data_IF_431592037680
#
_entry.id   IF_431592037680
#
_cell.length_a   1.000
_cell.length_b   1.000
_cell.length_c   1.000
_cell.angle_alpha   90.00
_cell.angle_beta   90.00
_cell.angle_gamma   90.00
#
_symmetry.space_group_name_H-M   'P 1'
#
loop_
_entity.id
_entity.type
_entity.pdbx_description
1 polymer ?
#
# COMPACT_ATOMS: atom_id res chain seq x y z
N UNK A 1 -29.17 7.42 6.54
CA UNK A 1 -27.73 8.35 6.15
C UNK A 1 -27.33 7.55 4.90
N UNK A 2 -26.77 8.30 4.71
CA UNK A 2 -26.23 8.45 2.64
C UNK A 2 -25.05 7.71 2.87
N UNK A 3 -24.99 6.02 2.39
CA UNK A 3 -23.52 5.36 2.95
C UNK A 3 -22.65 6.56 2.02
N UNK A 4 -21.68 7.05 2.60
CA UNK A 4 -20.10 7.21 2.06
C UNK A 4 -19.43 6.78 1.42
N UNK A 5 -19.26 7.58 0.02
CA UNK A 5 -18.73 6.65 -0.96
C UNK A 5 -17.11 6.33 -0.63
N UNK A 6 -16.42 5.17 -0.75
CA UNK A 6 -14.99 4.53 -0.28
C UNK A 6 -14.27 5.98 -0.26
N UNK A 7 -13.90 6.40 -1.39
CA UNK A 7 -13.35 8.33 -1.46
C UNK A 7 -13.20 9.08 -0.82
N UNK A 8 -14.64 8.94 -0.03
CA UNK A 8 -14.76 10.03 1.41
C UNK A 8 -13.88 9.76 2.49
N UNK A 9 -13.75 7.99 2.85
CA UNK A 9 -12.84 7.52 3.77
C UNK A 9 -11.34 7.86 3.59
N UNK A 10 -11.02 7.66 2.28
CA UNK A 10 -9.69 7.82 2.54
C UNK A 10 -9.03 9.39 1.31
N UNK A 11 -10.05 10.12 1.53
CA UNK A 11 -9.60 11.75 1.33
C UNK A 11 -9.32 12.25 2.62
N UNK A 12 -8.06 12.49 2.68
CA UNK A 12 -7.10 13.29 3.99
C UNK A 12 -6.07 14.92 3.36
N UNK A 13 -6.67 15.91 4.04
CA UNK A 13 -5.78 16.68 3.68
C UNK A 13 -4.52 16.67 4.33
N UNK A 14 -3.67 17.65 3.31
CA UNK A 14 -2.18 17.10 4.37
C UNK A 14 -1.55 16.19 3.72
N UNK A 15 -1.67 14.91 3.11
CA UNK A 15 -0.94 13.96 3.02
C UNK A 15 -0.36 14.28 1.71
N UNK A 16 -1.15 15.26 0.68
CA UNK A 16 -0.74 15.35 -0.62
C UNK A 16 0.76 16.42 -0.17
N UNK A 17 0.56 17.37 0.88
CA UNK A 17 1.75 18.65 1.08
C UNK A 17 3.05 17.83 1.79
N UNK A 18 2.64 17.34 2.39
CA UNK A 18 3.57 15.49 2.95
C UNK A 18 4.50 15.26 2.07
N UNK A 19 3.89 14.04 1.18
CA UNK A 19 4.29 13.75 0.04
C UNK A 19 5.37 15.23 -0.78
N UNK A 20 4.54 15.97 -1.13
CA UNK A 20 5.20 17.20 -1.90
C UNK A 20 6.90 17.64 -1.07
N UNK A 21 6.55 17.81 0.22
CA UNK A 21 7.78 17.91 1.07
C UNK A 21 8.74 17.24 0.97
N UNK A 22 8.26 15.93 0.95
CA UNK A 22 9.19 14.82 0.82
C UNK A 22 10.21 14.50 -0.58
N UNK A 23 9.00 14.30 -1.33
CA UNK A 23 9.64 14.44 -2.73
C UNK A 23 10.61 15.60 -3.23
N UNK A 24 10.61 17.00 -3.00
CA UNK A 24 11.30 17.89 -2.56
C UNK A 24 12.71 18.05 -1.95
N UNK A 25 13.03 17.70 -0.88
CA UNK A 25 13.54 17.15 0.15
C UNK A 25 14.65 15.70 -0.61
N UNK A 26 14.28 15.07 -1.42
CA UNK A 26 15.12 13.70 -2.04
C UNK A 26 15.50 14.37 -3.32
N UNK A 27 14.60 14.98 -4.11
CA UNK A 27 15.08 15.60 -5.42
C UNK A 27 16.40 16.38 -4.94
N UNK A 28 16.18 17.47 -3.87
CA UNK A 28 17.65 18.44 -3.16
C UNK A 28 18.63 17.40 -3.48
N UNK A 29 18.59 16.54 -2.31
CA UNK A 29 19.72 15.19 -1.94
C UNK A 29 20.44 14.77 -3.54
N UNK A 30 18.96 14.41 -3.97
CA UNK A 30 20.31 13.99 -5.14
C UNK A 30 20.81 14.86 -6.30
N UNK A 31 19.99 16.31 -6.30
CA UNK A 31 20.78 17.44 -7.38
C UNK A 31 19.86 16.80 -8.52
N UNK A 32 18.50 16.41 -8.27
CA UNK A 32 17.53 16.26 -9.16
C UNK A 32 16.53 17.06 -9.46
N UNK A 33 15.34 17.27 -10.27
CA UNK A 33 14.10 17.26 -10.39
C UNK A 33 13.10 16.51 -10.27
N UNK A 34 12.09 16.30 -9.29
CA UNK A 34 11.32 15.57 -9.50
C UNK A 34 9.81 16.52 -9.95
N UNK A 35 8.75 16.00 -9.67
CA UNK A 35 7.40 16.17 -9.90
C UNK A 35 7.24 16.80 -8.50
N UNK A 36 5.48 16.44 -8.54
CA UNK A 36 4.92 16.94 -7.48
C UNK A 36 3.91 15.92 -6.98
N UNK A 37 3.68 14.86 -8.16
CA UNK A 37 2.60 13.79 -7.87
C UNK A 37 3.20 12.50 -7.05
N UNK A 38 2.03 11.39 -6.66
CA UNK A 38 2.35 10.74 -5.91
C UNK A 38 3.41 9.70 -6.62
N UNK A 39 3.51 9.54 -7.71
CA UNK A 39 4.42 8.27 -8.35
C UNK A 39 5.73 9.42 -8.30
N UNK A 40 5.49 10.71 -8.21
CA UNK A 40 7.13 11.01 -7.95
C UNK A 40 7.37 10.88 -6.65
N UNK A 41 6.57 10.76 -5.89
CA UNK A 41 7.08 10.74 -4.67
C UNK A 41 7.10 9.25 -4.20
N UNK A 42 6.95 8.52 -4.74
CA UNK A 42 7.66 7.32 -4.44
C UNK A 42 8.54 6.70 -5.27
N UNK A 43 8.61 7.22 -6.28
CA UNK A 43 9.95 7.23 -7.06
C UNK A 43 11.21 7.73 -6.62
N UNK A 44 10.76 8.56 -5.91
CA UNK A 44 11.91 9.56 -5.18
C UNK A 44 12.84 8.62 -3.93
N UNK A 45 11.78 8.05 -3.58
CA UNK A 45 12.23 7.04 -2.37
C UNK A 45 12.83 5.81 -3.21
N UNK A 46 12.57 4.98 -4.56
CA UNK A 46 12.93 4.38 -5.23
C UNK A 46 14.52 4.90 -5.56
N UNK A 47 14.97 6.18 -5.87
CA UNK A 47 15.91 6.66 -6.73
C UNK A 47 17.13 7.20 -4.98
N UNK A 48 16.54 7.64 -3.79
CA UNK A 48 16.90 7.66 -3.06
C UNK A 48 17.73 6.71 -2.28
N UNK A 49 16.99 5.27 -2.22
CA UNK A 49 17.84 3.99 -1.85
C UNK A 49 18.51 3.90 -2.56
N UNK A 50 18.34 3.72 -4.10
CA UNK A 50 19.33 3.04 -5.37
C UNK A 50 20.49 3.78 -5.20
N UNK A 51 20.74 4.93 -4.97
CA UNK A 51 21.52 5.64 -4.90
C UNK A 51 22.72 5.69 -3.54
N UNK A 52 21.49 5.30 -2.55
CA UNK A 52 22.60 5.07 -1.44
C UNK A 52 22.92 3.54 -1.56
N UNK A 53 22.32 2.36 -2.15
CA UNK A 53 23.28 1.23 -1.96
C UNK A 53 24.16 1.31 -3.21
N UNK A 54 24.10 2.16 -4.42
CA UNK A 54 25.50 2.40 -5.44
C UNK A 54 26.50 3.17 -4.88
N UNK A 55 26.27 4.62 -3.95
CA UNK A 55 26.95 4.88 -3.25
C UNK A 55 28.16 4.04 -2.40
N UNK A 56 27.62 3.41 -0.92
CA UNK A 56 27.83 2.65 -0.57
C UNK A 56 28.54 1.40 -1.47
N UNK A 57 28.34 0.43 -2.32
CA UNK A 57 29.05 -0.13 -3.01
C UNK A 57 29.90 0.72 -3.94
N UNK A 58 30.27 1.92 -4.27
CA UNK A 58 31.35 2.50 -5.22
C UNK A 58 30.63 2.66 -6.18
N UNK A 59 29.69 2.16 -6.88
CA UNK A 59 29.33 1.68 -8.66
C UNK A 59 28.87 4.12 -8.76
N UNK A 60 29.92 4.18 -9.67
CA UNK A 60 29.58 5.58 -10.03
C UNK A 60 29.02 5.50 -10.93
N UNK A 61 28.66 4.61 -12.03
CA UNK A 61 27.66 4.67 -12.87
C UNK A 61 26.30 4.51 -12.85
N UNK A 62 26.12 4.25 -11.29
CA UNK A 62 24.51 3.60 -11.03
C UNK A 62 24.34 4.62 -10.07
N UNK A 63 25.11 5.46 -9.27
CA UNK A 63 24.79 6.25 -8.64
C UNK A 63 24.60 7.67 -9.30
N UNK A 64 25.33 7.88 -10.71
CA UNK A 64 24.78 8.97 -11.81
C UNK A 64 23.45 8.84 -12.44
N UNK A 65 23.09 7.11 -12.33
CA UNK A 65 21.76 6.88 -13.33
C UNK A 65 21.17 7.40 -12.33
N UNK A 66 20.74 7.13 -10.92
CA UNK A 66 19.70 7.71 -9.80
C UNK A 66 19.97 9.23 -9.45
N UNK A 67 20.71 9.88 -9.81
CA UNK A 67 20.65 11.22 -10.01
C UNK A 67 20.18 12.24 -10.74
N UNK A 68 19.94 11.43 -12.15
CA UNK A 68 19.69 12.03 -13.27
C UNK A 68 18.30 11.52 -13.82
N UNK A 69 18.02 10.32 -13.44
CA UNK A 69 16.57 9.83 -13.85
C UNK A 69 15.63 10.03 -12.66
N UNK A 70 14.12 10.38 -13.84
CA UNK A 70 13.39 11.40 -13.69
C UNK A 70 11.72 10.16 -13.64
N UNK A 71 10.80 10.32 -13.12
CA UNK A 71 9.70 9.56 -13.82
C UNK A 71 9.43 9.42 -15.14
N UNK A 72 9.40 10.48 -16.14
CA UNK A 72 9.90 10.82 -17.49
C UNK A 72 10.90 9.19 -17.75
N UNK A 73 11.52 8.78 -17.50
CA UNK A 73 12.82 8.16 -18.37
C UNK A 73 11.89 6.70 -17.86
N UNK A 74 11.01 6.91 -16.73
CA UNK A 74 10.42 5.29 -16.28
C UNK A 74 8.91 5.15 -16.81
N UNK A 75 8.56 6.05 -17.80
CA UNK A 75 7.32 5.68 -18.65
C UNK A 75 7.07 4.49 -19.40
N UNK A 76 8.35 3.80 -19.51
CA UNK A 76 8.09 2.46 -20.16
C UNK A 76 7.65 1.27 -19.03
N UNK A 77 7.84 1.97 -18.00
CA UNK A 77 7.89 0.81 -16.79
C UNK A 77 5.95 0.80 -16.15
N UNK A 78 5.64 1.88 -17.33
CA UNK A 78 3.95 2.22 -16.82
C UNK A 78 3.07 1.54 -17.40
N UNK A 79 2.27 1.52 -16.68
CA UNK A 79 0.90 1.18 -17.04
C UNK A 79 -0.36 2.53 -16.49
N UNK A 80 -0.80 3.01 -17.20
CA UNK A 80 -1.26 3.91 -16.65
C UNK A 80 -1.29 5.40 -16.10
N UNK A 81 -1.02 5.55 -14.61
CA UNK A 81 -0.48 6.25 -13.74
C UNK A 81 0.15 5.15 -12.33
N UNK A 82 0.30 4.13 -12.78
CA UNK A 82 0.83 3.19 -12.16
C UNK A 82 2.67 2.55 -12.90
N UNK A 83 3.76 2.62 -12.08
CA UNK A 83 4.67 2.00 -12.68
C UNK A 83 4.43 -0.25 -12.02
N UNK A 84 4.37 -0.87 -12.99
CA UNK A 84 4.51 -1.95 -12.60
C UNK A 84 5.53 -2.68 -12.90
N UNK A 85 6.07 -3.75 -11.94
CA UNK A 85 7.00 -3.90 -11.56
C UNK A 85 7.08 -5.99 -11.96
N UNK A 86 7.73 -6.64 -12.42
CA UNK A 86 7.56 -7.98 -11.79
C UNK A 86 9.21 -8.71 -11.64
N UNK A 87 9.44 -8.28 -10.46
CA UNK A 87 11.19 -8.83 -10.68
C UNK A 87 11.27 -10.24 -10.38
N UNK A 88 12.50 -10.72 -10.89
CA UNK A 88 12.44 -12.14 -10.30
C UNK A 88 12.96 -12.17 -9.04
N UNK A 89 12.77 -13.34 -8.19
CA UNK A 89 12.82 -13.77 -6.86
C UNK A 89 14.68 -13.08 -6.27
N UNK A 90 14.87 -13.57 -7.37
CA UNK A 90 16.34 -13.18 -7.13
C UNK A 90 16.97 -11.84 -7.09
N UNK A 91 16.50 -11.07 -7.42
CA UNK A 91 16.51 -9.45 -7.76
C UNK A 91 16.39 -8.70 -6.12
N UNK A 92 15.35 -9.47 -5.67
CA UNK A 92 15.11 -8.85 -4.09
C UNK A 92 16.02 -8.79 -3.28
N UNK A 93 16.36 -7.35 -3.06
CA UNK A 93 16.96 -6.95 -1.83
C UNK A 93 16.68 -7.28 -0.63
N UNK A 94 17.42 -7.08 0.74
CA UNK A 94 17.57 -7.43 1.64
C UNK A 94 18.20 -6.84 2.36
N UNK A 95 17.63 -5.81 3.47
CA UNK A 95 18.62 -4.66 4.51
C UNK A 95 18.94 -5.64 5.43
N UNK A 96 20.09 -5.10 6.29
CA UNK A 96 20.47 -5.64 7.15
C UNK A 96 19.70 -5.36 8.73
N UNK A 97 18.68 -4.34 8.52
CA UNK A 97 17.82 -3.68 9.31
C UNK A 97 16.09 -3.93 9.21
N UNK A 98 16.04 -4.98 7.96
CA UNK A 98 14.55 -5.75 7.69
C UNK A 98 14.63 -6.71 6.78
N UNK A 99 14.09 -7.69 7.62
CA UNK A 99 14.32 -8.84 6.85
C UNK A 99 13.18 -9.20 5.49
N UNK A 100 12.57 -8.35 5.99
CA UNK A 100 11.43 -8.15 4.63
C UNK A 100 12.05 -7.79 3.43
N UNK A 101 12.14 -8.94 2.36
CA UNK A 101 12.27 -7.82 0.85
C UNK A 101 11.82 -7.23 -0.12
N UNK A 102 12.58 -6.36 -0.88
CA UNK A 102 12.08 -5.46 -1.67
C UNK A 102 12.73 -5.42 -2.89
N UNK A 103 12.19 -4.40 -3.38
CA UNK A 103 12.94 -4.32 -5.22
C UNK A 103 12.81 -2.58 -4.95
N UNK A 104 14.27 -2.52 -5.93
CA UNK A 104 14.18 -0.95 -6.55
C UNK A 104 14.40 -1.12 -8.15
N UNK A 105 13.85 -0.25 -8.35
CA UNK A 105 13.56 0.37 -9.86
C UNK A 105 15.02 0.97 -9.91
N UNK A 106 15.99 0.30 -10.97
CA UNK A 106 17.63 0.75 -11.53
C UNK A 106 17.05 0.92 -13.13
N UNK A 107 18.33 0.93 -13.95
CA UNK A 107 19.22 0.93 -15.03
C UNK A 107 18.32 -0.44 -15.99
N UNK A 108 18.73 -1.49 -14.96
CA UNK A 108 18.10 -2.77 -15.73
C UNK A 108 16.60 -2.88 -15.84
N UNK A 109 15.90 -2.43 -14.57
CA UNK A 109 14.13 -2.87 -14.34
C UNK A 109 14.07 -3.02 -16.01
N UNK A 110 13.11 -4.20 -16.28
CA UNK A 110 12.50 -4.49 -17.12
C UNK A 110 10.91 -4.04 -17.39
N UNK A 111 9.92 -4.11 -18.23
CA UNK A 111 8.65 -4.06 -18.00
C UNK A 111 7.65 -5.00 -17.46
N UNK A 112 7.07 -5.02 -17.05
CA UNK A 112 6.29 -6.47 -16.43
C UNK A 112 5.54 -7.32 -17.74
N UNK A 113 5.78 -8.25 -17.48
CA UNK A 113 4.89 -9.21 -18.95
C UNK A 113 4.23 -8.35 -19.34
N UNK A 114 3.43 -8.65 -20.91
CA UNK A 114 1.70 -8.06 -20.97
C UNK A 114 0.39 -8.62 -20.60
N UNK A 115 0.83 -9.77 -19.81
CA UNK A 115 -0.34 -10.61 -18.96
C UNK A 115 -0.31 -9.92 -17.80
N UNK A 116 0.81 -9.56 -17.00
CA UNK A 116 0.67 -9.44 -15.94
C UNK A 116 0.28 -7.69 -15.50
N UNK A 117 0.73 -6.92 -17.16
CA UNK A 117 0.36 -5.28 -17.09
C UNK A 117 -1.26 -5.45 -17.19
N UNK A 118 -2.08 -6.49 -17.86
CA UNK A 118 -3.35 -6.58 -18.21
C UNK A 118 -3.91 -7.14 -17.28
N UNK A 119 -3.74 -7.36 -16.05
CA UNK A 119 -3.84 -8.42 -14.81
C UNK A 119 -4.28 -7.15 -14.44
N UNK A 120 -3.10 -6.24 -13.37
CA UNK A 120 -2.93 -5.13 -13.12
C UNK A 120 -3.74 -3.91 -13.36
N UNK A 121 -4.22 -3.32 -14.53
CA UNK A 121 -4.96 -3.02 -15.55
C UNK A 121 -6.30 -3.31 -15.17
N UNK A 122 -6.66 -4.67 -15.03
CA UNK A 122 -8.16 -5.26 -14.62
C UNK A 122 -8.38 -4.62 -13.07
N UNK A 123 -7.37 -4.69 -12.30
CA UNK A 123 -7.29 -4.88 -10.90
C UNK A 123 -7.64 -3.49 -10.84
N UNK A 124 -7.08 -2.51 -11.09
CA UNK A 124 -6.96 -0.73 -11.27
C UNK A 124 -8.80 -0.65 -11.53
N UNK A 125 -9.26 -0.86 -12.88
CA UNK A 125 -10.32 -0.80 -13.65
C UNK A 125 -11.67 -1.45 -12.12
N UNK A 126 -11.23 -2.82 -11.28
CA UNK A 126 -12.07 -3.34 -10.48
C UNK A 126 -12.17 -2.59 -8.89
N UNK A 127 -11.31 -1.84 -8.50
CA UNK A 127 -11.02 -0.84 -7.76
C UNK A 127 -11.31 0.35 -7.81
N UNK A 128 -11.46 1.22 -9.10
CA UNK A 128 -11.79 2.41 -9.19
C UNK A 128 -13.63 1.90 -9.30
N UNK A 129 -13.90 0.95 -10.12
CA UNK A 129 -15.77 0.91 -9.93
C UNK A 129 -16.55 0.68 -8.59
N UNK A 130 -14.98 0.69 -7.55
CA UNK A 130 -15.89 0.29 -6.06
C UNK A 130 -15.49 1.53 -5.38
N UNK A 131 -14.83 2.76 -6.03
CA UNK A 131 -14.68 4.12 -5.34
C UNK A 131 -13.53 3.60 -4.65
N UNK A 132 -12.41 3.10 -5.40
CA UNK A 132 -10.78 2.68 -4.44
C UNK A 132 -9.78 3.60 -5.28
N UNK A 133 -10.26 3.98 -6.36
CA UNK A 133 -9.50 4.55 -7.69
C UNK A 133 -8.14 5.66 -6.99
N UNK A 134 -9.11 6.64 -6.28
CA UNK A 134 -8.16 7.67 -5.73
C UNK A 134 -6.91 6.99 -4.49
N UNK A 135 -7.23 5.63 -3.57
CA UNK A 135 -6.27 5.30 -2.66
C UNK A 135 -5.48 4.92 -3.47
N UNK A 136 -6.02 3.66 -4.88
CA UNK A 136 -4.06 2.96 -5.54
C UNK A 136 -3.54 4.26 -6.08
N UNK A 137 -4.46 5.28 -6.90
CA UNK A 137 -3.21 6.25 -7.29
C UNK A 137 -2.26 7.24 -6.43
N UNK A 138 -2.87 7.55 -5.19
CA UNK A 138 -2.18 7.86 -4.22
C UNK A 138 -0.99 7.60 -3.24
N UNK A 139 -1.74 5.86 -3.26
CA UNK A 139 -0.94 4.84 -2.13
C UNK A 139 -0.25 3.78 -2.41
N UNK A 140 -0.90 3.09 -4.04
CA UNK A 140 0.36 2.17 -4.40
C UNK A 140 0.64 2.66 -6.13
N UNK A 141 1.28 3.71 -6.08
CA UNK A 141 2.03 3.90 -7.82
C UNK A 141 2.72 3.39 -8.64
N UNK A 142 3.78 2.59 -7.18
CA UNK A 142 4.34 1.27 -7.67
C UNK A 142 3.92 0.49 -7.26
N UNK A 143 3.87 -0.58 -8.16
CA UNK A 143 3.26 -2.33 -7.76
C UNK A 143 4.09 -3.07 -8.40
N UNK A 144 4.62 -3.60 -7.37
CA UNK A 144 5.16 -4.92 -7.58
C UNK A 144 4.93 -6.68 -7.66
N UNK A 145 4.74 -7.07 -8.14
CA UNK A 145 4.00 -8.78 -8.28
C UNK A 145 4.54 -9.70 -8.74
N UNK A 146 5.03 -10.46 -7.21
CA UNK A 146 5.80 -11.37 -7.02
C UNK A 146 5.59 -12.55 -7.65
N UNK A 147 5.11 -13.34 -6.89
CA UNK A 147 5.01 -14.49 -7.37
C UNK A 147 3.53 -15.40 -8.09
N UNK A 148 2.98 -15.74 -9.23
CA UNK A 148 2.02 -16.47 -9.27
C UNK A 148 1.39 -17.05 -8.09
N UNK A 149 -0.03 -17.33 -7.69
CA UNK A 149 -0.24 -18.12 -7.00
C UNK A 149 -1.83 -18.48 -7.47
N UNK A 150 -1.56 -19.60 -6.94
CA UNK A 150 -3.38 -20.61 -6.77
C UNK A 150 -4.14 -19.49 -5.66
N UNK A 151 -5.47 -19.46 -6.12
CA UNK A 151 -6.63 -18.89 -5.32
C UNK A 151 -6.74 -19.60 -3.99
N UNK A 152 -5.82 -20.88 -3.55
CA UNK A 152 -6.54 -21.41 -1.79
C UNK A 152 -5.12 -21.68 -1.55
N UNK A 153 -4.01 -21.32 -2.32
CA UNK A 153 -2.90 -20.77 -1.76
C UNK A 153 -2.50 -19.63 -0.75
N UNK A 154 -1.66 -19.54 -0.04
CA UNK A 154 -1.11 -18.24 0.53
C UNK A 154 -0.92 -17.25 0.13
N UNK A 155 -1.28 -16.01 0.02
CA UNK A 155 -1.23 -15.06 -0.77
C UNK A 155 -0.25 -13.92 0.62
N UNK A 156 1.23 -13.50 0.21
CA UNK A 156 1.77 -12.52 1.07
C UNK A 156 2.23 -11.48 0.33
N UNK A 157 1.61 -10.29 0.96
CA UNK A 157 1.64 -9.01 0.60
C UNK A 157 2.41 -7.83 1.44
N UNK A 158 2.90 -7.02 1.08
CA UNK A 158 3.79 -5.89 2.15
C UNK A 158 4.04 -4.53 1.51
N UNK A 159 3.48 -3.80 2.66
CA UNK A 159 4.44 -2.16 1.74
C UNK A 159 5.03 -1.80 3.11
N UNK A 160 6.40 -0.89 2.45
CA UNK A 160 7.48 -0.29 3.32
C UNK A 160 7.36 0.95 3.72
N UNK A 161 7.73 1.48 5.23
CA UNK A 161 8.06 2.69 4.93
C UNK A 161 9.21 3.58 4.40
N UNK A 162 10.10 2.53 3.93
CA UNK A 162 11.43 3.06 3.42
C UNK A 162 10.74 3.24 2.05
N UNK A 163 9.77 2.62 0.98
CA UNK A 163 9.65 2.54 0.16
C UNK A 163 7.87 3.30 0.10
N UNK A 164 7.61 4.17 0.45
CA UNK A 164 6.21 4.16 0.94
C UNK A 164 5.74 4.58 -1.32
N UNK A 165 4.29 4.23 -0.70
CA UNK A 165 3.96 4.30 -2.47
C UNK A 165 4.40 3.00 -2.92
N UNK A 166 4.88 2.15 -2.55
CA UNK A 166 5.10 0.92 -3.60
C UNK A 166 4.47 -0.11 -2.56
N UNK A 167 3.46 -0.90 -3.23
CA UNK A 167 3.54 -2.25 -2.93
C UNK A 167 4.02 -3.30 -3.26
N UNK A 168 4.28 -4.30 -3.14
CA UNK A 168 4.66 -5.75 -3.21
C UNK A 168 3.43 -6.77 -2.56
N UNK A 169 3.15 -8.25 -3.59
CA UNK A 169 2.16 -8.77 -3.51
C UNK A 169 2.25 -9.79 -4.06
N UNK A 170 2.16 -11.24 -3.57
CA UNK A 170 2.23 -12.20 -4.46
C UNK A 170 0.61 -12.10 -5.22
N UNK A 171 0.08 -12.81 -6.22
CA UNK A 171 -1.08 -12.85 -7.34
C UNK A 171 -1.29 -13.61 -8.08
N UNK A 172 -2.89 -14.03 -7.61
CA UNK A 172 -3.29 -14.33 -8.73
C UNK A 172 -4.03 -14.22 -10.35
N UNK A 173 -4.76 -15.13 -11.11
CA UNK A 173 -5.28 -14.82 -12.19
C UNK A 173 -6.53 -13.91 -12.02
N UNK A 174 -6.91 -13.36 -10.90
CA UNK A 174 -8.04 -13.19 -10.51
C UNK A 174 -7.80 -11.68 -10.20
N UNK A 175 -8.67 -10.83 -11.16
CA UNK A 175 -8.30 -8.97 -10.50
C UNK A 175 -8.89 -8.27 -9.44
N UNK A 176 -10.08 -8.69 -9.18
CA UNK A 176 -10.80 -8.62 -8.16
C UNK A 176 -10.27 -8.64 -6.56
N UNK A 177 -9.10 -9.87 -6.57
CA UNK A 177 -8.20 -10.27 -5.75
C UNK A 177 -7.04 -9.93 -5.53
N UNK A 178 -6.61 -9.69 -6.81
CA UNK A 178 -5.22 -8.58 -6.49
C UNK A 178 -5.97 -7.26 -6.51
N UNK A 179 -6.99 -6.48 -6.90
CA UNK A 179 -7.34 -5.72 -6.17
C UNK A 179 -7.58 -5.33 -4.59
N UNK A 180 -8.25 -6.40 -4.15
CA UNK A 180 -8.80 -6.27 -2.62
C UNK A 180 -6.78 -6.27 -1.81
N UNK A 181 -5.65 -6.94 -2.64
CA UNK A 181 -4.39 -7.11 -1.80
C UNK A 181 -3.66 -5.65 -2.31
N UNK A 182 -4.04 -5.24 -3.33
CA UNK A 182 -3.24 -3.52 -3.73
C UNK A 182 -4.14 -2.49 -2.28
N UNK A 183 -5.41 -2.80 -2.64
CA UNK A 183 -6.09 -1.75 -1.27
C UNK A 183 -5.80 -2.43 -0.15
N UNK A 184 -5.00 -3.40 0.29
CA UNK A 184 -4.73 -3.47 1.85
C UNK A 184 -3.55 -2.93 1.82
N UNK A 185 -2.48 -3.23 1.12
CA UNK A 185 -0.90 -2.42 1.23
C UNK A 185 -1.18 -0.63 0.76
N UNK A 186 -2.30 -0.29 0.15
CA UNK A 186 -2.14 1.10 0.04
C UNK A 186 -2.53 1.71 1.01
N UNK A 187 -3.77 0.97 1.79
CA UNK A 187 -4.36 1.72 3.15
C UNK A 187 -3.15 1.75 4.56
N UNK A 188 -1.91 0.74 4.30
CA UNK A 188 -0.80 0.90 4.84
C UNK A 188 0.10 1.73 4.49
N UNK A 189 0.33 1.79 3.23
CA UNK A 189 0.86 3.71 2.94
C UNK A 189 0.23 4.77 3.34
N UNK A 190 -0.90 4.77 3.31
CA UNK A 190 -1.89 5.73 3.32
C UNK A 190 -1.52 6.18 4.73
N UNK A 191 -2.08 5.13 6.03
CA UNK A 191 -1.97 5.14 7.07
C UNK A 191 -0.47 5.64 7.66
N UNK A 192 0.24 5.59 7.20
CA UNK A 192 2.07 5.95 7.38
C UNK A 192 2.12 7.40 6.71
N UNK A 193 1.88 7.39 5.91
CA UNK A 193 1.75 8.97 5.12
C UNK A 193 0.87 9.99 5.83
N UNK A 194 -0.40 9.76 6.45
CA UNK A 194 -1.49 10.15 7.32
C UNK A 194 -0.70 11.04 8.70
N UNK A 195 -0.12 9.39 9.56
CA UNK A 195 0.63 9.46 10.78
C UNK A 195 1.88 10.43 11.12
N UNK A 196 2.40 10.62 9.44
CA UNK A 196 3.34 11.64 9.32
C UNK A 196 3.56 12.62 8.42
N UNK A 197 2.18 13.09 8.09
CA UNK A 197 1.32 14.40 8.00
C UNK A 197 1.13 15.31 9.09
N UNK A 198 0.47 14.51 9.99
CA UNK A 198 0.03 15.04 11.30
C UNK A 198 0.86 15.02 12.30
N UNK A 199 2.52 14.80 12.69
CA UNK A 199 2.95 14.43 13.35
C UNK A 199 2.88 13.54 14.42
N UNK A 200 1.84 12.65 14.22
CA UNK A 200 1.11 11.46 15.56
C UNK A 200 2.52 10.78 15.38
N UNK A 201 2.45 10.50 16.91
CA UNK A 201 3.53 9.61 17.50
C UNK A 201 3.00 8.63 18.61
N UNK A 202 2.88 7.50 17.64
CA UNK A 202 2.31 6.43 18.78
C UNK A 202 3.41 5.49 19.72
N UNK A 203 2.96 5.90 20.88
CA UNK A 203 3.94 4.79 21.97
C UNK A 203 3.97 3.38 22.04
N UNK A 204 4.99 2.70 22.08
CA UNK A 204 5.86 1.57 21.58
C UNK A 204 6.08 0.38 22.27
N UNK A 205 5.46 0.83 23.74
CA UNK A 205 5.54 0.41 24.65
C UNK A 205 4.12 -0.41 25.26
N UNK A 206 2.84 0.27 24.24
CA UNK A 206 1.49 0.03 24.62
C UNK A 206 1.09 -0.86 23.74
N UNK A 207 0.61 -2.23 24.34
CA UNK A 207 0.01 -3.33 22.96
C UNK A 207 -1.50 -3.25 23.39
N UNK A 208 -1.62 -4.24 21.98
CA UNK A 208 -3.15 -4.75 22.31
C UNK A 208 -3.46 -6.38 21.40
N UNK A 209 -4.15 -6.63 21.77
CA UNK A 209 -4.26 -8.23 21.38
C UNK A 209 -4.55 -8.30 20.16
N UNK A 210 -4.07 -9.07 18.97
CA UNK A 210 -4.42 -9.01 17.54
C UNK A 210 -4.87 -10.34 17.04
N UNK A 211 -6.26 -10.41 17.02
CA UNK A 211 -6.91 -11.53 16.32
C UNK A 211 -6.04 -12.41 15.21
N UNK A 212 -5.48 -11.46 14.51
CA UNK A 212 -5.59 -11.90 12.71
C UNK A 212 -3.35 -12.39 13.02
N UNK A 213 -2.88 -11.94 13.90
CA UNK A 213 -1.78 -13.04 14.61
C UNK A 213 -1.53 -13.39 15.40
N UNK A 214 -2.93 -13.64 16.32
CA UNK A 214 -2.95 -14.20 17.59
C UNK A 214 -1.93 -13.80 18.41
N UNK A 215 -0.97 -12.72 18.53
CA UNK A 215 -0.25 -12.09 19.59
C UNK A 215 -0.39 -10.46 19.83
N UNK A 216 -0.22 -9.82 20.74
CA UNK A 216 -0.07 -8.55 21.46
C UNK A 216 0.92 -7.88 19.94
N UNK A 217 0.17 -6.76 19.56
CA UNK A 217 1.17 -5.97 18.67
C UNK A 217 0.72 -4.44 19.62
N UNK A 218 2.41 -3.12 19.14
CA UNK A 218 1.91 -2.13 19.52
C UNK A 218 0.57 -1.30 19.17
N UNK A 219 0.52 -0.22 19.44
CA UNK A 219 -0.76 0.57 19.12
C UNK A 219 -0.53 0.80 17.60
N UNK A 220 0.68 1.17 16.81
CA UNK A 220 1.17 1.36 15.28
C UNK A 220 0.86 0.48 14.77
N UNK A 221 0.97 -0.96 14.76
CA UNK A 221 0.75 -2.22 14.48
C UNK A 221 -0.80 -2.86 14.47
N UNK A 222 -1.57 -2.85 15.70
CA UNK A 222 -2.54 -2.49 15.76
C UNK A 222 -3.28 -1.74 14.76
N UNK A 223 -3.44 -0.76 14.90
CA UNK A 223 -4.02 0.01 13.86
C UNK A 223 -4.26 -0.20 12.43
N UNK A 224 -2.45 -0.22 12.08
CA UNK A 224 -2.59 -0.41 10.43
C UNK A 224 -3.14 -1.69 10.18
N UNK A 225 -3.17 -2.77 10.70
CA UNK A 225 -4.19 -3.77 10.82
C UNK A 225 -5.55 -3.61 10.52
N UNK A 226 -6.22 -2.72 11.85
CA UNK A 226 -7.47 -2.76 11.73
C UNK A 226 -8.08 -1.31 10.47
N UNK A 227 -7.15 -0.98 10.23
CA UNK A 227 -6.95 0.09 8.91
C UNK A 227 -7.15 -0.67 7.53
N UNK A 228 -6.56 -1.28 7.67
CA UNK A 228 -6.28 -2.43 6.21
C UNK A 228 -7.09 -2.99 6.04
N UNK A 229 -7.65 -3.46 7.02
CA UNK A 229 -9.14 -4.85 6.75
C UNK A 229 -10.06 -4.25 6.95
N UNK A 230 -10.29 -2.89 7.47
CA UNK A 230 -11.77 -2.47 6.67
C UNK A 230 -11.70 -1.99 5.46
N UNK A 231 -11.12 -1.61 4.92
CA UNK A 231 -10.93 -1.02 3.44
C UNK A 231 -10.80 -2.30 2.78
N UNK A 232 -10.04 -3.35 3.32
CA UNK A 232 -10.34 -4.69 2.20
C UNK A 232 -11.90 -5.43 2.48
N UNK A 233 -12.05 -5.44 3.35
CA UNK A 233 -13.54 -5.77 3.39
C UNK A 233 -14.74 -4.94 2.93
N UNK A 234 -14.98 -3.27 2.94
CA UNK A 234 -15.77 -3.02 2.46
C UNK A 234 -15.63 -2.73 0.39
N UNK A 235 -14.41 -3.22 0.02
CA UNK A 235 -14.13 -3.14 -1.63
C UNK A 235 -14.74 -4.96 -1.53
N UNK A 236 -14.08 -5.80 -0.84
CA UNK A 236 -14.82 -7.02 -0.67
C UNK A 236 -16.40 -7.32 -1.18
N UNK A 237 -17.05 -6.10 -0.45
CA UNK A 237 -18.22 -6.37 -0.45
C UNK A 237 -19.16 -5.62 -1.57
N UNK A 238 -18.46 -4.88 -1.86
CA UNK A 238 -19.33 -4.40 -3.06
C UNK A 238 -18.56 -5.19 -4.42
N UNK A 239 -17.24 -6.00 -4.57
CA UNK A 239 -16.94 -6.54 -5.44
C UNK A 239 -17.42 -7.92 -5.69
N UNK A 240 -18.30 -8.34 -4.47
CA UNK A 240 -18.98 -9.47 -4.33
C UNK A 240 -20.28 -9.76 -5.35
N UNK A 241 -20.58 -8.58 -5.61
CA UNK A 241 -22.36 -8.17 -6.02
C UNK A 241 -21.82 -8.19 -7.73
N UNK A 242 -20.38 -8.17 -8.34
CA UNK A 242 -19.57 -8.37 -9.61
C UNK A 242 -19.03 -9.54 -9.76
N UNK A 243 -18.44 -10.12 -8.75
CA UNK A 243 -17.96 -11.42 -8.68
C UNK A 243 -18.81 -12.59 -9.44
N UNK A 244 -17.85 -13.72 -9.98
CA UNK A 244 -17.87 -14.35 -10.45
C UNK A 244 -17.65 -15.77 -10.26
N UNK A 245 -17.44 -17.32 -9.97
CA UNK A 245 -17.31 -18.02 -10.14
C UNK A 245 -16.11 -18.52 -8.71
N UNK A 246 -15.15 -19.15 -8.86
CA UNK A 246 -14.00 -19.39 -7.48
C UNK A 246 -14.05 -17.90 -6.89
N UNK A 247 -13.80 -16.69 -7.26
CA UNK A 247 -14.04 -15.41 -6.51
C UNK A 247 -15.07 -15.51 -5.38
N UNK A 248 -15.99 -15.53 -5.67
CA UNK A 248 -17.08 -15.83 -4.80
C UNK A 248 -17.10 -16.32 -3.74
N UNK A 249 -16.63 -17.56 -3.60
CA UNK A 249 -16.50 -17.95 -1.98
C UNK A 249 -15.08 -17.62 -1.32
N UNK A 250 -14.63 -17.05 -2.33
CA UNK A 250 -13.01 -17.00 -1.70
C UNK A 250 -13.72 -15.05 -0.95
N UNK A 251 -13.77 -14.11 -1.43
CA UNK A 251 -14.49 -12.83 -0.89
C UNK A 251 -15.37 -13.24 0.35
N UNK A 252 -16.50 -14.40 0.79
CA UNK A 252 -17.13 -15.09 1.09
C UNK A 252 -16.41 -15.14 2.66
N UNK A 253 -15.17 -15.71 2.23
CA UNK A 253 -14.35 -16.35 3.35
C UNK A 253 -13.45 -15.32 3.90
N UNK A 254 -13.21 -14.28 3.01
CA UNK A 254 -12.84 -13.62 3.72
C UNK A 254 -13.22 -12.30 4.41
N UNK A 255 -15.00 -11.92 4.26
CA UNK A 255 -15.12 -11.22 4.57
C UNK A 255 -15.43 -11.79 5.91
N UNK A 256 -16.00 -13.08 6.48
CA UNK A 256 -16.57 -14.05 7.46
C UNK A 256 -15.48 -14.28 8.26
N UNK A 257 -13.98 -14.32 7.65
CA UNK A 257 -13.13 -14.29 8.77
C UNK A 257 -12.38 -12.70 9.45
N UNK A 258 -12.82 -11.77 8.53
CA UNK A 258 -12.25 -10.48 8.75
C UNK A 258 -13.68 -10.04 10.04
N UNK A 259 -14.94 -10.45 9.66
CA UNK A 259 -15.76 -10.08 11.06
C UNK A 259 -15.44 -10.57 12.21
N UNK A 260 -14.85 -11.89 12.57
CA UNK A 260 -14.75 -12.29 13.87
C UNK A 260 -13.66 -11.53 14.57
N UNK A 261 -12.54 -11.37 13.62
CA UNK A 261 -11.28 -10.43 13.59
C UNK A 261 -11.40 -9.27 14.72
N UNK A 262 -12.57 -8.44 13.32
CA UNK A 262 -13.11 -7.35 14.43
C UNK A 262 -13.94 -7.54 15.63
N UNK A 263 -15.00 -8.34 15.75
CA UNK A 263 -15.52 -8.55 16.70
C UNK A 263 -14.68 -8.65 18.07
N UNK A 264 -13.49 -9.75 18.00
CA UNK A 264 -12.58 -9.37 18.99
C UNK A 264 -11.88 -8.64 19.10
N UNK A 265 -11.82 -7.50 18.44
CA UNK A 265 -10.96 -6.46 17.92
C UNK A 265 -11.16 -4.95 18.79
N UNK A 266 -12.64 -5.50 18.63
CA UNK A 266 -13.45 -3.86 18.76
C UNK A 266 -13.54 -3.28 20.12
N UNK A 267 -13.18 -3.82 21.43
CA UNK A 267 -13.37 -3.68 22.69
C UNK A 267 -11.76 -2.69 22.94
N UNK A 268 -10.51 -3.19 22.18
CA UNK A 268 -9.44 -2.43 21.89
C UNK A 268 -9.41 -1.54 21.66
N UNK A 269 -10.33 -0.97 20.13
CA UNK A 269 -10.09 -0.27 18.60
C UNK A 269 -10.10 1.19 19.92
N UNK A 270 -11.43 1.60 20.60
CA UNK A 270 -11.39 2.53 20.80
C UNK A 270 -10.49 3.13 22.12
N UNK A 271 -9.59 2.50 22.36
CA UNK A 271 -8.54 2.61 23.57
C UNK A 271 -7.43 2.69 22.72
N UNK A 272 -7.02 2.20 21.81
CA UNK A 272 -5.86 2.15 20.64
C UNK A 272 -6.02 3.79 20.19
N UNK A 273 -7.29 3.89 19.72
CA UNK A 273 -7.39 5.29 18.89
C UNK A 273 -7.42 6.52 19.47
N UNK A 274 -7.75 6.25 21.09
CA UNK A 274 -7.60 7.62 21.87
C UNK A 274 -5.61 7.86 21.77
N UNK A 275 -5.20 6.74 21.24
CA UNK A 275 -3.34 7.21 20.85
C UNK A 275 -3.31 8.35 19.57
N UNK A 276 -4.25 8.54 19.03
CA UNK A 276 -3.80 9.12 17.79
C UNK A 276 -4.39 10.73 18.14
N UNK A 277 -3.54 10.85 18.19
CA UNK A 277 -3.44 12.53 18.54
C UNK A 277 -4.11 13.53 17.41
N UNK A 278 -4.56 13.10 16.15
CA UNK A 278 -5.24 14.12 15.25
C UNK A 278 -6.25 13.32 14.94
N UNK A 279 -7.64 14.38 15.67
CA UNK A 279 -8.92 13.90 15.76
C UNK A 279 -9.15 13.59 13.82
N UNK A 280 -8.83 14.18 12.85
CA UNK A 280 -9.05 13.65 11.99
C UNK A 280 -8.45 12.48 10.91
N UNK A 281 -7.29 11.60 11.35
CA UNK A 281 -6.90 10.76 11.42
C UNK A 281 -7.62 9.42 12.14
N UNK A 282 -7.78 9.77 13.34
CA UNK A 282 -8.51 9.01 14.37
C UNK A 282 -10.05 8.59 13.76
N UNK A 283 -10.87 9.98 12.92
CA UNK A 283 -12.33 9.42 12.76
C UNK A 283 -12.10 9.07 11.37
N UNK A 284 -11.26 9.40 10.41
CA UNK A 284 -11.08 8.20 9.01
C UNK A 284 -11.28 6.73 9.47
N UNK A 285 -10.00 6.40 10.74
CA UNK A 285 -9.69 5.00 11.32
C UNK A 285 -11.02 4.21 11.79
N UNK A 286 -11.96 4.96 12.72
CA UNK A 286 -12.79 4.76 13.49
C UNK A 286 -14.28 4.41 12.61
N UNK A 287 -13.94 5.16 11.53
CA UNK A 287 -15.53 5.45 10.66
C UNK A 287 -15.33 4.35 9.51
N UNK A 288 -13.81 4.00 8.76
CA UNK A 288 -13.96 2.71 8.19
C UNK A 288 -14.56 1.45 9.06
N UNK A 289 -13.36 1.57 9.97
CA UNK A 289 -13.71 -0.03 10.77
C UNK A 289 -15.31 0.15 11.22
N UNK A 290 -16.20 1.25 11.62
CA UNK A 290 -17.11 1.15 11.84
C UNK A 290 -18.13 0.39 10.58
N UNK A 291 -18.00 1.04 9.35
CA UNK A 291 -18.61 1.08 8.18
C UNK A 291 -18.25 -0.78 8.05
N UNK A 292 -16.97 -1.04 8.13
CA UNK A 292 -16.55 -2.73 7.73
C UNK A 292 -17.68 -3.14 9.20
N UNK A 293 -17.89 -2.88 9.88
CA UNK A 293 -18.02 -4.06 11.24
C UNK A 293 -19.71 -3.87 10.89
N UNK A 294 -20.52 -2.55 10.70
CA UNK A 294 -22.18 -2.47 9.89
C UNK A 294 -22.70 -3.26 9.15
N UNK A 295 -23.78 -3.74 8.79
CA UNK A 295 -24.10 -4.56 8.02
C UNK A 295 -23.97 -4.24 6.17
N UNK A 296 -23.73 -5.56 5.51
CA UNK A 296 -24.04 -5.05 4.05
C UNK A 296 -25.31 -4.43 3.68
#
# INVERSE_FOLDING_TARGET
MSALTAEALVTLDGIADHQRRRTSRIASVLGNRLGSSALDYAVAHHLLEGAEHAARARDSDRLAWYRRTSVRDLTHLSTDQHIVLNPCPAELLRSEISETAYYLVGPDTAPAPPDAQSLVRAALASAVEHGFGTLLIQHAPVICLLNLRQLDETLHSWALTRLPGTVFTDYTAHPEILARDLIHEAAHNWLNDALAAYDVLLPADVTFFSPWRGTDRPVYGFLHACWAFALSVLYAREARGSATGAVVPFLDSHMRRQAAWFAAAAECLERALSYVSADNVRDHIGRAVGEAMGPA
#
